data_IF_947228265872
#
_entry.id   IF_947228265872
#
_cell.length_a   1.000
_cell.length_b   1.000
_cell.length_c   1.000
_cell.angle_alpha   90.00
_cell.angle_beta   90.00
_cell.angle_gamma   90.00
#
_symmetry.space_group_name_H-M   'P 1'
#
loop_
_entity.id
_entity.type
_entity.pdbx_description
1 polymer ?
#
# COMPACT_ATOMS: atom_id res chain seq x y z
N UNK A 1 38.55 26.16 -6.46
CA UNK A 1 39.21 26.40 -7.49
C UNK A 1 40.04 25.19 -7.72
N UNK A 2 39.69 23.79 -7.98
CA UNK A 2 38.71 23.17 -8.78
C UNK A 2 38.83 21.84 -9.02
N UNK A 3 37.73 21.05 -8.82
CA UNK A 3 37.51 19.99 -9.67
C UNK A 3 36.05 19.80 -10.64
N UNK A 4 36.72 19.57 -12.16
CA UNK A 4 36.10 19.54 -13.46
C UNK A 4 36.72 18.75 -14.18
N UNK A 5 35.48 18.10 -14.48
CA UNK A 5 35.94 16.67 -15.33
C UNK A 5 36.42 15.64 -15.74
N UNK A 6 35.55 14.74 -14.71
CA UNK A 6 36.19 13.66 -15.20
C UNK A 6 34.70 12.91 -16.03
N UNK A 7 33.40 13.11 -17.06
CA UNK A 7 32.23 12.85 -17.35
C UNK A 7 32.79 11.97 -19.00
N UNK A 8 32.86 11.07 -18.69
CA UNK A 8 33.16 10.09 -19.64
C UNK A 8 31.84 8.60 -19.83
N UNK A 9 30.55 8.94 -21.05
CA UNK A 9 30.39 7.59 -21.44
C UNK A 9 29.83 6.52 -20.77
N UNK A 10 28.86 6.59 -20.14
CA UNK A 10 27.62 6.26 -19.69
C UNK A 10 26.36 6.46 -20.42
N UNK A 11 26.32 6.27 -21.79
CA UNK A 11 25.18 6.87 -22.49
C UNK A 11 24.22 5.52 -23.60
N UNK A 12 22.79 6.13 -23.28
CA UNK A 12 21.91 5.08 -24.71
C UNK A 12 20.64 4.20 -23.61
N UNK A 13 20.81 3.79 -22.62
CA UNK A 13 19.44 2.63 -22.03
C UNK A 13 18.87 3.37 -20.89
N UNK A 14 19.32 5.07 -20.48
CA UNK A 14 18.45 5.27 -19.59
C UNK A 14 17.78 6.60 -19.67
N UNK A 15 17.63 7.28 -21.43
CA UNK A 15 17.57 8.27 -21.79
C UNK A 15 16.40 8.25 -22.42
N UNK A 16 15.93 7.14 -22.65
CA UNK A 16 14.57 7.71 -23.39
C UNK A 16 13.40 8.43 -22.71
N UNK A 17 13.39 10.00 -23.35
CA UNK A 17 12.34 10.59 -22.51
C UNK A 17 11.14 10.18 -23.01
N UNK A 18 10.24 9.90 -21.92
CA UNK A 18 8.85 9.74 -21.79
C UNK A 18 8.02 10.79 -22.05
N UNK A 19 8.27 11.74 -22.95
CA UNK A 19 7.65 13.07 -23.89
C UNK A 19 6.19 12.84 -23.96
N UNK A 20 5.98 11.69 -23.85
CA UNK A 20 4.72 10.70 -24.77
C UNK A 20 2.99 10.43 -23.72
N UNK A 21 3.79 10.36 -22.41
CA UNK A 21 2.79 9.71 -21.08
C UNK A 21 2.81 10.67 -20.27
N UNK A 22 3.60 11.87 -20.38
CA UNK A 22 3.99 13.02 -19.19
C UNK A 22 2.37 13.89 -19.31
N UNK A 23 1.52 13.04 -18.21
CA UNK A 23 0.37 13.91 -17.90
C UNK A 23 0.33 14.80 -16.35
N UNK A 24 0.17 16.06 -16.69
CA UNK A 24 0.19 16.21 -14.88
C UNK A 24 -1.53 15.28 -14.45
N UNK A 25 -0.47 14.65 -13.40
CA UNK A 25 -1.41 13.72 -12.16
C UNK A 25 -2.57 14.61 -11.69
N UNK A 26 -3.74 14.54 -11.55
CA UNK A 26 -4.52 15.75 -11.10
C UNK A 26 -5.79 14.72 -10.21
N UNK A 27 -5.26 15.03 -8.96
CA UNK A 27 -6.77 14.41 -7.96
C UNK A 27 -8.16 14.99 -7.81
N UNK A 28 -9.20 14.01 -8.40
CA UNK A 28 -10.42 13.84 -8.85
C UNK A 28 -11.85 13.45 -7.43
N UNK A 29 -12.54 14.29 -6.70
CA UNK A 29 -12.88 14.54 -5.71
C UNK A 29 -14.67 13.93 -6.26
N UNK A 30 -14.47 12.57 -5.48
CA UNK A 30 -15.53 11.53 -6.04
C UNK A 30 -16.23 10.99 -4.70
N UNK A 31 -17.66 11.74 -4.72
CA UNK A 31 -18.78 10.93 -3.63
C UNK A 31 -19.03 9.94 -4.01
N UNK A 32 -19.06 8.39 -2.79
CA UNK A 32 -19.51 7.16 -3.64
C UNK A 32 -20.63 7.04 -2.23
N UNK A 33 -22.19 6.25 -2.54
CA UNK A 33 -22.30 5.88 -1.21
C UNK A 33 -22.88 4.42 -1.39
N UNK A 34 -22.99 3.56 -0.30
CA UNK A 34 -22.79 2.54 0.17
C UNK A 34 -23.96 2.02 1.22
N UNK A 35 -25.11 2.70 1.17
CA UNK A 35 -26.15 1.81 2.29
C UNK A 35 -27.00 1.21 1.74
N UNK A 36 -27.06 1.17 0.22
CA UNK A 36 -27.36 -0.09 -0.70
C UNK A 36 -26.85 -1.54 -0.73
N UNK A 37 -25.92 -1.16 -0.48
CA UNK A 37 -24.74 -1.90 -1.42
C UNK A 37 -25.23 -3.85 -0.27
N UNK A 38 -25.27 -4.76 -0.78
CA UNK A 38 -25.27 -6.02 -0.13
C UNK A 38 -24.03 -6.49 0.16
N UNK A 39 -23.89 -7.63 1.54
CA UNK A 39 -22.74 -8.46 1.45
C UNK A 39 -22.05 -9.12 -0.06
N UNK A 40 -22.91 -9.86 -0.72
CA UNK A 40 -22.68 -10.22 -1.97
C UNK A 40 -23.22 -9.24 -3.10
N UNK A 41 -21.92 -8.57 -3.40
CA UNK A 41 -22.15 -7.10 -4.23
C UNK A 41 -22.50 -7.84 -5.72
N UNK A 42 -21.56 -8.81 -5.88
CA UNK A 42 -21.55 -9.75 -7.59
C UNK A 42 -22.51 -10.75 -7.43
N UNK A 43 -24.24 -10.88 -8.18
CA UNK A 43 -24.70 -12.08 -7.65
C UNK A 43 -24.01 -13.77 -8.05
N UNK A 44 -24.70 -14.43 -6.95
CA UNK A 44 -24.35 -15.94 -6.88
C UNK A 44 -22.64 -15.96 -7.10
N UNK A 45 -22.06 -14.85 -6.94
CA UNK A 45 -20.47 -15.13 -6.84
C UNK A 45 -19.55 -14.93 -5.48
N UNK A 46 -20.15 -15.33 -4.80
CA UNK A 46 -19.38 -15.19 -3.08
C UNK A 46 -17.70 -14.87 -3.61
N UNK A 47 -17.01 -15.90 -3.83
CA UNK A 47 -15.36 -15.72 -4.05
C UNK A 47 -14.80 -14.98 -4.70
N UNK A 48 -15.92 -14.39 -5.49
CA UNK A 48 -15.94 -12.85 -6.75
C UNK A 48 -15.61 -11.23 -5.80
N UNK A 49 -17.19 -11.51 -5.00
CA UNK A 49 -17.34 -10.50 -4.28
C UNK A 49 -15.80 -10.65 -3.00
N UNK A 50 -15.47 -11.57 -2.53
CA UNK A 50 -14.33 -11.59 -1.33
C UNK A 50 -12.96 -11.54 -2.22
N UNK A 51 -12.80 -11.32 -3.13
CA UNK A 51 -11.59 -10.95 -3.94
C UNK A 51 -11.67 -9.74 -3.85
N UNK A 52 -12.88 -8.89 -4.45
CA UNK A 52 -12.16 -7.61 -4.25
C UNK A 52 -12.44 -7.18 -2.81
N UNK A 53 -13.18 -7.51 -1.83
CA UNK A 53 -13.17 -6.74 -0.65
C UNK A 53 -11.81 -7.53 0.19
N UNK A 54 -10.69 -8.10 -0.59
CA UNK A 54 -9.28 -8.66 -0.05
C UNK A 54 -8.93 -6.67 -0.81
N UNK A 55 -9.13 -6.18 -1.90
CA UNK A 55 -8.15 -5.49 -2.59
C UNK A 55 -9.06 -4.23 -2.02
N UNK A 56 -10.37 -3.69 -1.59
CA UNK A 56 -10.68 -2.63 -0.84
C UNK A 56 -9.50 -2.93 0.48
N UNK A 57 -8.99 -3.98 1.38
CA UNK A 57 -8.31 -3.41 2.57
C UNK A 57 -7.08 -3.62 2.65
N UNK A 58 -6.57 -4.27 1.36
CA UNK A 58 -4.89 -4.39 0.93
C UNK A 58 -4.96 -3.22 0.59
N UNK A 59 -5.20 -2.73 -0.72
CA UNK A 59 -4.42 -1.85 -1.16
C UNK A 59 -4.51 -0.27 -0.30
N UNK A 60 -5.64 0.59 0.48
CA UNK A 60 -5.45 1.53 0.99
C UNK A 60 -4.22 1.39 2.29
N UNK A 61 -3.92 0.43 2.57
CA UNK A 61 -2.56 0.11 3.52
C UNK A 61 -1.49 0.28 3.14
N UNK A 62 -1.40 -0.21 1.98
CA UNK A 62 -0.26 -0.05 0.64
C UNK A 62 0.06 1.36 0.24
N UNK A 63 -0.63 1.83 -0.14
CA UNK A 63 -0.78 3.33 -0.71
C UNK A 63 -0.60 4.31 0.17
N UNK A 64 -1.47 4.30 1.36
CA UNK A 64 -0.82 5.10 2.22
C UNK A 64 0.88 4.85 2.79
N UNK A 65 1.61 3.70 2.85
CA UNK A 65 3.12 3.34 2.96
C UNK A 65 3.40 4.20 1.67
N UNK A 66 3.05 3.80 0.46
CA UNK A 66 3.82 3.92 -0.96
C UNK A 66 4.12 5.59 -1.36
N UNK A 67 2.95 6.11 -0.51
CA UNK A 67 2.78 7.47 -0.32
C UNK A 67 4.20 8.00 0.13
N UNK A 68 3.72 7.86 1.91
CA UNK A 68 5.35 8.45 2.58
C UNK A 68 6.59 7.89 1.94
N UNK A 69 6.66 6.58 1.56
CA UNK A 69 8.08 6.60 0.62
C UNK A 69 8.28 7.24 -0.33
N UNK A 70 7.27 7.44 -1.41
CA UNK A 70 7.68 8.92 -1.81
C UNK A 70 7.92 9.88 -1.66
N UNK A 71 7.20 10.44 -1.07
CA UNK A 71 7.10 11.59 0.32
C UNK A 71 8.73 12.10 0.87
N UNK A 72 9.19 10.38 1.19
CA UNK A 72 10.86 10.45 1.16
C UNK A 72 11.67 10.68 0.41
N UNK A 73 11.30 10.65 -0.77
CA UNK A 73 12.20 10.07 -2.00
C UNK A 73 12.44 11.59 -2.90
N UNK A 74 11.16 12.63 -2.69
CA UNK A 74 11.25 13.63 -3.39
C UNK A 74 12.28 14.29 -3.60
N UNK A 75 13.22 14.91 -2.21
CA UNK A 75 14.50 15.43 -1.84
C UNK A 75 15.27 14.97 -2.71
N UNK A 76 15.26 14.09 -3.29
CA UNK A 76 16.23 13.03 -4.30
C UNK A 76 15.74 13.06 -5.34
N UNK A 77 14.76 13.83 -6.62
CA UNK A 77 14.60 13.94 -7.62
C UNK A 77 14.30 14.93 -7.82
N UNK A 78 15.75 15.20 -8.59
CA UNK A 78 15.91 16.31 -9.48
C UNK A 78 15.42 16.35 -10.90
N UNK A 79 14.48 15.57 -11.65
CA UNK A 79 14.05 15.61 -12.74
C UNK A 79 12.54 16.60 -12.86
N UNK A 80 12.08 17.70 -12.77
CA UNK A 80 11.16 18.47 -12.75
C UNK A 80 9.82 17.64 -13.05
N UNK A 81 9.91 17.05 -14.14
CA UNK A 81 8.78 16.54 -14.55
C UNK A 81 8.54 15.37 -13.65
N UNK A 82 9.08 14.51 -12.87
CA UNK A 82 8.65 13.21 -12.53
C UNK A 82 8.47 13.38 -10.73
N UNK A 83 8.98 14.73 -10.36
CA UNK A 83 8.92 15.77 -8.88
C UNK A 83 7.52 15.91 -8.94
N UNK A 84 6.88 16.40 -9.86
CA UNK A 84 5.27 17.19 -10.13
C UNK A 84 4.80 15.73 -10.31
N UNK A 85 5.36 14.56 -11.03
CA UNK A 85 4.35 13.06 -11.15
C UNK A 85 4.04 12.68 -9.94
N UNK A 86 5.34 12.51 -9.15
CA UNK A 86 5.04 11.73 -7.78
C UNK A 86 4.08 12.81 -6.69
N UNK A 87 4.35 14.10 -7.29
CA UNK A 87 3.50 15.33 -5.93
C UNK A 87 1.76 14.59 -6.67
N UNK A 88 1.70 14.79 -7.94
CA UNK A 88 0.27 14.40 -8.26
C UNK A 88 -0.31 12.92 -7.78
N UNK A 89 0.87 11.37 -7.85
CA UNK A 89 0.25 10.56 -7.10
C UNK A 89 0.00 10.52 -5.70
N UNK A 90 0.73 11.21 -5.06
CA UNK A 90 0.39 11.33 -3.40
C UNK A 90 -0.60 11.69 -3.09
N UNK A 91 -0.93 12.81 -4.21
CA UNK A 91 -2.58 13.56 -4.34
C UNK A 91 -3.90 12.90 -4.84
N UNK A 92 -3.62 11.66 -5.45
CA UNK A 92 -4.66 11.20 -6.24
C UNK A 92 -4.83 10.14 -4.80
N UNK A 93 -3.52 9.31 -4.69
CA UNK A 93 -3.75 8.02 -3.45
C UNK A 93 -4.56 8.65 -1.91
N UNK A 94 -4.25 9.55 -1.98
CA UNK A 94 -4.77 10.40 -0.66
C UNK A 94 -6.38 10.20 -0.34
N UNK A 95 -6.84 10.17 -1.68
CA UNK A 95 -8.48 10.82 -2.07
C UNK A 95 -8.88 9.62 -1.88
N UNK A 96 -8.31 8.40 -3.16
CA UNK A 96 -8.37 7.58 -3.41
C UNK A 96 -8.71 6.05 -2.19
N UNK A 97 -7.57 6.25 -1.48
CA UNK A 97 -7.55 5.78 -0.26
C UNK A 97 -9.23 5.71 0.91
N UNK A 98 -9.54 6.77 0.74
CA UNK A 98 -10.72 7.24 1.45
C UNK A 98 -12.07 6.90 0.89
N UNK A 99 -12.05 6.68 -0.53
CA UNK A 99 -13.30 5.88 -0.69
C UNK A 99 -13.20 4.35 -0.57
N UNK A 100 -12.15 3.85 -0.97
CA UNK A 100 -12.52 2.22 -0.52
C UNK A 100 -12.60 2.43 1.11
N UNK A 101 -12.40 3.39 1.97
CA UNK A 101 -12.86 2.93 3.52
C UNK A 101 -14.23 2.82 3.54
N UNK A 102 -14.79 4.10 2.67
CA UNK A 102 -16.32 3.48 3.06
C UNK A 102 -17.03 2.02 2.85
N UNK A 103 -16.92 1.21 1.23
CA UNK A 103 -16.65 0.07 1.64
C UNK A 103 -16.24 -1.18 2.83
N UNK A 104 -15.23 -0.84 3.98
CA UNK A 104 -14.86 -1.30 4.52
C UNK A 104 -15.75 -0.81 5.75
N UNK A 105 -16.33 0.39 5.82
CA UNK A 105 -17.38 0.09 6.76
C UNK A 105 -18.89 -0.12 6.52
N UNK A 106 -18.96 -0.66 5.19
CA UNK A 106 -20.19 -1.37 5.17
C UNK A 106 -19.91 -2.83 5.09
N UNK A 107 -18.81 -3.23 5.07
CA UNK A 107 -18.66 -4.73 5.84
C UNK A 107 -18.96 -5.01 6.70
N UNK A 108 -18.56 -3.58 7.98
CA UNK A 108 -18.43 -3.94 9.15
C UNK A 108 -20.09 -3.51 9.65
N UNK A 109 -21.22 -2.75 9.22
CA UNK A 109 -22.74 -2.71 9.54
C UNK A 109 -23.41 -3.91 8.29
N UNK A 110 -22.53 -4.92 7.49
CA UNK A 110 -23.26 -6.26 7.12
C UNK A 110 -23.19 -7.75 7.90
N UNK A 111 -22.11 -7.09 9.08
CA UNK A 111 -21.75 -8.00 10.11
C UNK A 111 -19.97 -9.00 9.87
N UNK A 112 -19.68 -8.02 9.15
CA UNK A 112 -18.22 -8.72 8.36
C UNK A 112 -16.81 -7.62 8.87
N UNK A 113 -16.49 -7.23 10.44
CA UNK A 113 -15.92 -6.70 10.63
C UNK A 113 -13.91 -7.05 10.57
N UNK A 114 -13.31 -6.43 9.75
CA UNK A 114 -12.23 -6.87 9.14
C UNK A 114 -11.23 -6.33 9.92
N UNK A 115 -11.32 -5.88 10.94
CA UNK A 115 -10.23 -4.90 11.89
C UNK A 115 -9.76 -6.20 12.59
N UNK A 116 -9.09 -7.24 12.27
CA UNK A 116 -8.19 -8.53 12.47
C UNK A 116 -7.11 -8.73 11.85
N UNK A 117 -7.75 -8.53 10.25
CA UNK A 117 -6.85 -8.09 9.08
C UNK A 117 -6.32 -7.05 8.78
N UNK A 118 -7.34 -6.11 8.85
CA UNK A 118 -5.78 -5.08 9.12
C UNK A 118 -4.98 -4.04 10.06
N UNK A 119 -5.60 -5.40 11.30
CA UNK A 119 -4.26 -5.23 12.66
C UNK A 119 -3.36 -6.18 12.16
N UNK A 120 -3.44 -7.06 11.54
CA UNK A 120 -1.87 -8.26 11.41
C UNK A 120 -1.46 -7.86 9.82
N UNK A 121 -2.02 -6.62 9.19
CA UNK A 121 -1.88 -5.85 7.51
C UNK A 121 -0.45 -4.57 8.59
N UNK A 122 -1.03 -4.14 9.24
CA UNK A 122 -0.42 -3.03 9.82
C UNK A 122 0.66 -3.45 10.33
N UNK A 123 1.04 -4.43 10.98
CA UNK A 123 2.15 -5.11 11.59
C UNK A 123 3.09 -5.30 10.30
N UNK A 124 2.58 -5.95 9.49
CA UNK A 124 3.92 -6.44 8.40
C UNK A 124 4.35 -4.89 7.52
N UNK A 125 3.14 -3.75 7.56
CA UNK A 125 3.70 -2.50 7.13
C UNK A 125 4.14 -1.58 7.52
N UNK A 126 4.48 -1.61 9.19
CA UNK A 126 5.36 -1.49 10.75
C UNK A 126 6.95 -1.83 10.09
N UNK A 127 6.76 -3.11 9.60
CA UNK A 127 7.92 -3.83 10.02
C UNK A 127 8.88 -3.27 8.49
N UNK A 128 8.09 -2.94 7.18
CA UNK A 128 8.50 -2.43 5.76
C UNK A 128 8.55 -1.05 6.11
N UNK A 129 7.63 -0.44 6.58
CA UNK A 129 8.40 1.14 6.75
C UNK A 129 9.34 1.65 8.60
N UNK A 130 9.84 0.79 8.99
CA UNK A 130 10.13 1.01 10.58
C UNK A 130 12.57 1.68 9.65
N UNK A 131 12.78 2.40 9.76
CA UNK A 131 13.85 2.88 9.27
C UNK A 131 14.79 2.32 10.73
N UNK A 132 15.95 2.41 10.44
CA UNK A 132 17.04 1.78 11.82
C UNK A 132 18.52 2.22 10.83
N UNK A 133 19.26 2.61 11.35
CA UNK A 133 20.58 3.19 11.03
C UNK A 133 21.28 4.44 10.59
N UNK A 134 22.01 4.21 10.27
CA UNK A 134 22.76 6.38 9.59
C UNK A 134 21.88 6.12 8.44
N UNK A 135 22.10 7.56 7.93
CA UNK A 135 21.72 8.13 6.89
C UNK A 135 21.59 6.88 5.55
N UNK A 136 23.09 6.75 5.72
CA UNK A 136 23.30 5.62 4.22
C UNK A 136 22.15 4.66 4.34
N UNK A 137 22.40 4.06 5.87
CA UNK A 137 21.64 2.84 6.04
C UNK A 137 19.69 3.39 5.67
N UNK A 138 19.47 3.87 5.93
CA UNK A 138 17.73 5.18 4.95
C UNK A 138 17.59 4.93 4.05
N UNK A 139 18.75 5.43 3.37
CA UNK A 139 18.48 6.11 2.02
C UNK A 139 18.35 4.67 1.51
N UNK A 140 19.73 3.31 1.74
CA UNK A 140 19.01 2.27 1.18
C UNK A 140 18.01 2.00 1.53
N UNK A 141 17.00 1.36 2.44
CA UNK A 141 15.99 1.36 2.87
C UNK A 141 14.90 1.91 2.47
N UNK A 142 15.05 2.71 2.14
CA UNK A 142 14.34 4.02 0.60
C UNK A 142 13.99 3.43 -0.52
N UNK A 143 15.40 2.93 -0.84
CA UNK A 143 15.35 2.32 -2.40
C UNK A 143 14.94 0.63 -2.26
N UNK A 144 14.94 0.20 -0.96
CA UNK A 144 13.98 -1.74 -0.99
C UNK A 144 12.70 -0.98 -1.04
N UNK A 145 12.19 -0.18 -0.40
CA UNK A 145 10.58 0.53 -0.32
C UNK A 145 10.46 0.86 -1.87
N UNK A 146 11.34 1.51 -2.40
CA UNK A 146 11.03 1.93 -3.94
C UNK A 146 10.70 0.66 -4.89
N UNK A 147 11.72 0.26 -4.77
CA UNK A 147 11.98 -1.35 -5.26
C UNK A 147 10.71 -2.32 -5.18
N UNK A 148 10.47 -2.68 -4.06
CA UNK A 148 9.34 -3.08 -3.83
C UNK A 148 7.93 -2.26 -4.18
N UNK A 149 7.54 -1.19 -3.74
CA UNK A 149 6.20 -0.62 -4.23
C UNK A 149 6.26 -0.51 -6.07
N UNK A 150 7.33 -0.38 -6.86
CA UNK A 150 7.10 -0.47 -8.10
C UNK A 150 6.81 -1.56 -8.38
N UNK A 151 7.00 -2.81 -8.08
CA UNK A 151 6.45 -4.50 -8.16
C UNK A 151 5.24 -4.25 -7.70
N UNK A 152 4.33 -3.77 -6.64
CA UNK A 152 3.39 -3.91 -6.46
C UNK A 152 2.50 -2.88 -7.39
N UNK A 153 2.71 -1.94 -7.36
CA UNK A 153 2.60 -1.14 -8.34
C UNK A 153 1.85 -1.57 -10.08
N UNK A 154 2.87 -2.10 -10.08
CA UNK A 154 2.46 -3.42 -11.71
C UNK A 154 2.01 -4.10 -11.43
N UNK A 155 1.25 -5.02 -10.08
CA UNK A 155 -0.04 -5.72 -10.32
C UNK A 155 -1.23 -4.30 -10.07
N UNK A 156 -1.05 -3.73 -9.43
CA UNK A 156 -2.45 -2.44 -9.51
C UNK A 156 -2.85 -2.61 -10.89
N UNK A 157 -2.04 -1.80 -11.78
CA UNK A 157 -2.05 -0.88 -12.92
C UNK A 157 -2.61 -2.26 -13.95
N UNK A 158 -2.14 -3.89 -14.01
CA UNK A 158 -2.34 -4.88 -14.55
C UNK A 158 -4.26 -5.26 -13.87
N UNK A 159 -4.19 -4.64 -12.55
CA UNK A 159 -6.02 -5.09 -12.26
C UNK A 159 -6.42 -3.86 -12.86
N UNK A 160 -6.21 -2.61 -12.75
CA UNK A 160 -6.80 -1.07 -13.52
C UNK A 160 -7.44 -1.62 -14.81
N UNK A 161 -6.33 -2.21 -15.82
CA UNK A 161 -6.81 -3.01 -16.81
C UNK A 161 -8.05 -3.72 -16.98
N UNK A 162 -8.06 -4.81 -15.99
CA UNK A 162 -8.41 -5.65 -15.90
C UNK A 162 -9.94 -5.04 -15.74
N UNK A 163 -10.25 -4.37 -14.54
CA UNK A 163 -11.42 -3.20 -14.39
C UNK A 163 -12.30 -2.44 -15.40
N UNK A 164 -11.13 -2.14 -16.29
CA UNK A 164 -11.57 -1.51 -17.54
C UNK A 164 -11.82 -2.28 -18.94
N UNK A 165 -11.49 -3.32 -18.77
CA UNK A 165 -11.44 -4.20 -20.13
C UNK A 165 -12.33 -5.15 -20.17
N UNK A 166 -12.76 -6.19 -18.38
CA UNK A 166 -12.79 -6.98 -18.27
C UNK A 166 -14.87 -6.95 -18.46
N UNK A 167 -15.46 -7.71 -20.04
CA UNK A 167 -16.47 -7.89 -20.34
C UNK A 167 -16.88 -8.15 -19.33
N UNK A 168 -16.38 -9.42 -18.73
CA UNK A 168 -17.11 -10.34 -17.41
C UNK A 168 -17.22 -10.15 -16.28
N UNK A 169 -16.87 -8.96 -16.08
CA UNK A 169 -16.90 -8.28 -15.04
C UNK A 169 -18.01 -7.17 -14.90
N UNK A 170 -18.34 -6.68 -16.27
CA UNK A 170 -19.22 -5.48 -16.34
C UNK A 170 -20.29 -6.14 -16.69
N UNK A 171 -20.96 -7.74 -17.59
CA UNK A 171 -21.84 -8.39 -17.40
C UNK A 171 -22.04 -9.08 -16.38
N UNK A 172 -21.23 -9.34 -15.08
CA UNK A 172 -21.48 -10.02 -13.70
C UNK A 172 -22.44 -9.62 -13.02
N UNK A 173 -23.67 -8.51 -13.08
CA UNK A 173 -24.54 -7.64 -12.35
C UNK A 173 -24.07 -7.95 -11.02
N UNK A 174 -22.58 -7.38 -10.65
CA UNK A 174 -22.28 -6.23 -10.18
C UNK A 174 -22.85 -4.70 -9.71
N UNK A 175 -23.07 -4.92 -8.56
CA UNK A 175 -23.48 -3.65 -8.04
C UNK A 175 -23.03 -2.04 -8.91
N UNK A 176 -24.22 -1.01 -9.26
CA UNK A 176 -23.41 -0.38 -9.96
C UNK A 176 -22.51 0.64 -9.18
N UNK A 177 -22.74 1.07 -8.61
CA UNK A 177 -21.63 2.04 -7.26
C UNK A 177 -19.59 1.65 -7.34
N UNK A 178 -20.01 -0.17 -7.05
CA UNK A 178 -18.70 -0.84 -6.79
C UNK A 178 -18.30 -0.79 -8.62
N UNK A 179 -18.47 -1.38 -9.69
CA UNK A 179 -18.38 -1.34 -10.82
C UNK A 179 -17.70 0.25 -11.27
N UNK A 180 -18.77 1.32 -10.62
CA UNK A 180 -18.04 2.46 -10.71
C UNK A 180 -16.76 2.83 -10.21
N UNK A 181 -16.86 2.28 -8.61
CA UNK A 181 -15.31 2.80 -8.25
C UNK A 181 -14.35 1.85 -8.68
N UNK A 182 -14.24 0.85 -9.06
CA UNK A 182 -13.39 -0.28 -9.51
C UNK A 182 -12.88 0.26 -10.58
N UNK A 183 -13.98 1.23 -11.93
CA UNK A 183 -13.54 1.50 -13.27
C UNK A 183 -12.58 3.20 -13.11
N UNK A 184 -13.06 3.43 -12.36
CA UNK A 184 -12.78 4.90 -11.34
C UNK A 184 -11.34 4.67 -11.13
N UNK A 185 -11.43 3.94 -9.96
CA UNK A 185 -9.63 3.62 -9.84
C UNK A 185 -9.09 2.99 -10.77
N UNK A 186 -9.54 1.76 -11.15
CA UNK A 186 -8.84 1.26 -12.21
C UNK A 186 -8.01 2.11 -13.40
N UNK A 187 -8.72 3.33 -13.71
CA UNK A 187 -8.06 4.05 -14.46
C UNK A 187 -7.30 5.22 -14.30
N UNK A 188 -6.86 5.33 -12.94
CA UNK A 188 -5.99 6.18 -12.53
C UNK A 188 -4.76 5.30 -12.18
N UNK A 189 -4.96 4.21 -11.47
CA UNK A 189 -3.76 2.75 -11.65
C UNK A 189 -3.36 3.11 -13.44
N UNK A 190 -3.80 2.87 -14.11
CA UNK A 190 -3.32 3.36 -15.48
C UNK A 190 -2.76 4.48 -16.04
N UNK A 191 -2.88 5.39 -15.66
CA UNK A 191 -2.74 6.87 -15.65
C UNK A 191 -1.40 7.01 -14.73
N UNK A 192 -1.08 6.54 -14.15
CA UNK A 192 0.02 6.59 -13.03
C UNK A 192 1.22 5.49 -12.69
N UNK A 193 1.01 4.48 -13.52
CA UNK A 193 1.65 3.34 -14.05
C UNK A 193 3.16 2.90 -13.78
N UNK A 194 4.06 4.04 -14.25
CA UNK A 194 5.19 4.16 -14.14
C UNK A 194 5.73 5.08 -13.12
N UNK A 195 4.71 5.64 -12.50
CA UNK A 195 5.88 6.85 -11.34
C UNK A 195 6.27 6.62 -10.22
N UNK A 196 6.08 5.00 -9.68
CA UNK A 196 6.62 4.41 -8.53
C UNK A 196 7.94 3.99 -8.78
N UNK A 197 7.86 3.32 -10.08
CA UNK A 197 8.81 2.55 -11.13
C UNK A 197 10.39 3.75 -11.35
N UNK A 198 9.54 5.00 -12.01
CA UNK A 198 10.62 5.94 -12.51
C UNK A 198 11.35 6.81 -11.06
N UNK A 199 10.56 6.69 -9.81
CA UNK A 199 11.48 7.26 -8.76
C UNK A 199 12.05 6.37 -8.43
N UNK A 200 12.14 4.81 -8.24
CA UNK A 200 12.94 3.63 -8.16
C UNK A 200 14.26 3.74 -9.43
N UNK A 201 14.26 3.74 -10.57
CA UNK A 201 14.98 4.38 -11.71
C UNK A 201 15.96 5.36 -11.15
N UNK A 202 15.19 6.44 -10.94
CA UNK A 202 15.82 7.62 -10.79
C UNK A 202 17.17 7.46 -9.50
N UNK A 203 16.55 7.26 -8.01
CA UNK A 203 17.24 7.15 -6.86
C UNK A 203 18.08 5.62 -6.61
N UNK A 204 18.10 4.74 -7.61
CA UNK A 204 18.46 3.33 -7.48
C UNK A 204 18.89 3.10 -8.81
N UNK A 205 18.28 2.65 -9.05
CA UNK A 205 17.97 1.83 -11.01
C UNK A 205 18.78 0.36 -10.56
N UNK A 206 18.93 -0.11 -9.60
CA UNK A 206 19.80 -1.37 -9.33
C UNK A 206 18.94 -2.78 -9.57
N UNK A 207 18.96 -3.02 -11.22
CA UNK A 207 18.07 -4.40 -11.40
C UNK A 207 18.29 -5.38 -10.89
N UNK A 208 19.19 -5.94 -9.57
CA UNK A 208 18.96 -6.76 -8.65
C UNK A 208 18.53 -6.38 -7.18
N UNK A 209 18.47 -5.55 -6.99
CA UNK A 209 17.63 -4.75 -6.22
C UNK A 209 15.92 -5.09 -6.28
N UNK A 210 15.19 -4.29 -7.59
CA UNK A 210 14.24 -4.48 -8.07
C UNK A 210 13.71 -6.19 -8.54
N UNK A 211 14.78 -6.94 -9.06
CA UNK A 211 14.10 -8.07 -9.45
C UNK A 211 14.20 -8.88 -7.79
N UNK A 212 15.01 -8.95 -6.74
CA UNK A 212 14.99 -9.54 -5.44
C UNK A 212 13.58 -8.99 -4.74
N UNK A 213 12.96 -7.62 -4.70
CA UNK A 213 11.88 -7.17 -4.34
C UNK A 213 11.06 -7.22 -4.76
N UNK A 214 11.37 -7.60 -6.46
CA UNK A 214 9.98 -7.56 -7.00
C UNK A 214 9.21 -9.18 -6.73
N UNK A 215 10.38 -10.23 -6.58
CA UNK A 215 9.98 -11.74 -6.37
C UNK A 215 9.16 -11.65 -4.48
N UNK A 216 9.96 -10.74 -3.92
CA UNK A 216 9.53 -11.00 -2.42
C UNK A 216 7.92 -10.17 -2.26
N UNK A 217 7.66 -8.97 -2.93
CA UNK A 217 6.52 -8.27 -3.35
C UNK A 217 5.68 -9.43 -4.07
N UNK A 218 5.78 -10.20 -4.78
CA UNK A 218 5.16 -10.87 -5.31
C UNK A 218 4.23 -12.24 -4.43
N UNK A 219 5.52 -12.26 -3.73
CA UNK A 219 5.18 -13.39 -2.59
C UNK A 219 4.87 -13.21 -1.85
N UNK A 220 4.71 -12.00 -0.89
CA UNK A 220 4.04 -11.19 -0.20
C UNK A 220 3.06 -11.04 -0.40
N UNK A 221 2.69 -10.21 -1.69
CA UNK A 221 1.42 -10.12 -1.95
C UNK A 221 0.42 -11.45 -2.01
N UNK A 222 0.44 -12.20 -3.21
CA UNK A 222 -0.01 -13.58 -3.11
C UNK A 222 0.01 -14.49 -1.86
N UNK A 223 0.72 -14.90 -0.62
CA UNK A 223 -0.14 -15.25 1.15
C UNK A 223 -0.96 -14.05 1.05
N UNK A 224 -0.30 -12.69 1.55
CA UNK A 224 -1.22 -11.82 2.12
C UNK A 224 -2.98 -12.23 1.69
N UNK A 225 -2.85 -11.92 -0.04
CA UNK A 225 -4.47 -11.72 -0.26
C UNK A 225 -4.52 -13.00 -0.78
N UNK A 226 -4.08 -13.86 -0.70
CA UNK A 226 -5.16 -15.64 -0.63
C UNK A 226 -5.08 -15.76 1.00
N UNK A 227 -4.27 -15.41 2.12
CA UNK A 227 -5.32 -15.54 3.53
C UNK A 227 -6.04 -14.66 4.13
N UNK A 228 -6.36 -13.47 3.16
CA UNK A 228 -7.11 -12.56 3.45
C UNK A 228 -8.54 -13.17 2.89
N UNK A 229 -8.39 -13.05 1.80
CA UNK A 229 -9.48 -14.14 1.14
C UNK A 229 -9.97 -15.38 2.21
N UNK A 230 -9.32 -16.00 2.00
CA UNK A 230 -9.38 -17.25 3.04
C UNK A 230 -10.58 -17.18 4.02
N UNK A 231 -9.51 -15.63 4.87
CA UNK A 231 -10.75 -15.43 6.26
C UNK A 231 -11.87 -15.16 6.22
N UNK A 232 -11.48 -13.61 4.79
CA UNK A 232 -13.23 -13.29 4.33
C UNK A 232 -14.03 -14.26 3.61
N UNK A 233 -13.85 -15.54 3.48
CA UNK A 233 -15.13 -16.27 2.99
C UNK A 233 -15.09 -17.39 4.13
N UNK A 234 -14.41 -17.60 5.43
CA UNK A 234 -14.82 -18.41 6.22
C UNK A 234 -15.01 -17.53 7.44
N UNK A 235 -15.32 -16.19 7.30
CA UNK A 235 -16.16 -15.08 8.48
C UNK A 235 -17.40 -15.15 8.03
N UNK A 236 -17.70 -15.11 6.43
CA UNK A 236 -18.64 -14.83 5.93
C UNK A 236 -19.55 -14.69 6.28
N UNK A 237 -20.56 -13.87 6.82
CA UNK A 237 -22.14 -14.32 7.60
C UNK A 237 -22.72 -14.99 7.09
N UNK A 238 -23.07 -15.34 5.78
CA UNK A 238 -24.14 -15.72 4.99
C UNK A 238 -23.81 -16.79 4.97
N UNK A 239 -22.28 -17.59 4.63
CA UNK A 239 -21.93 -18.79 4.48
C UNK A 239 -21.77 -19.43 5.77
N UNK A 240 -21.93 -18.79 7.08
CA UNK A 240 -21.79 -19.43 8.23
C UNK A 240 -23.33 -19.66 8.87
N UNK A 241 -24.25 -18.66 7.79
CA UNK A 241 -25.77 -19.46 8.37
C UNK A 241 -25.94 -20.62 7.69
N UNK A 242 -25.04 -21.29 6.57
CA UNK A 242 -25.18 -22.53 5.84
C UNK A 242 -24.82 -23.83 6.83
N UNK A 243 -25.63 -24.68 7.64
CA UNK A 243 -25.58 -25.80 8.18
C UNK A 243 -24.65 -26.80 7.26
N UNK A 244 -25.44 -26.87 5.91
CA UNK A 244 -24.38 -27.50 4.95
C UNK A 244 -22.82 -27.75 4.55
N UNK A 245 -21.91 -28.58 4.58
CA UNK A 245 -20.58 -28.27 4.80
C UNK A 245 -20.10 -28.24 2.85
N UNK A 246 -20.97 -29.10 2.07
CA UNK A 246 -21.00 -28.32 0.64
C UNK A 246 -21.36 -27.02 0.41
N UNK A 247 -22.21 -26.25 0.82
CA UNK A 247 -22.94 -24.81 0.30
C UNK A 247 -21.71 -23.84 1.51
N UNK A 248 -21.25 -24.38 2.94
CA UNK A 248 -20.30 -23.38 3.20
C UNK A 248 -18.97 -23.72 3.03
N UNK A 249 -18.26 -25.01 2.24
CA UNK A 249 -16.99 -24.51 1.25
C UNK A 249 -16.96 -25.47 -0.11
N UNK A 250 -17.58 -26.49 -0.68
CA UNK A 250 -17.58 -26.39 -1.66
C UNK A 250 -17.82 -25.42 -2.56
N UNK A 251 -19.04 -24.89 -2.62
CA UNK A 251 -19.58 -23.85 -2.94
C UNK A 251 -18.61 -23.16 -3.66
N UNK A 252 -18.05 -21.77 -2.32
CA UNK A 252 -17.60 -20.66 -3.10
C UNK A 252 -16.01 -21.24 -3.80
N UNK A 253 -15.69 -22.38 -3.68
CA UNK A 253 -14.51 -22.95 -4.52
C UNK A 253 -15.32 -23.42 -6.11
N UNK A 254 -16.43 -23.56 -6.25
CA UNK A 254 -17.01 -23.84 -7.42
C UNK A 254 -17.13 -22.48 -8.28
N UNK A 255 -17.87 -21.47 -7.45
CA UNK A 255 -18.23 -20.23 -7.43
C UNK A 255 -16.83 -19.46 -8.26
N UNK A 256 -15.59 -19.45 -7.32
CA UNK A 256 -14.41 -18.67 -7.71
C UNK A 256 -13.98 -19.42 -9.31
N UNK A 257 -13.90 -20.68 -9.38
CA UNK A 257 -13.83 -21.18 -10.72
C UNK A 257 -14.76 -21.11 -12.06
N UNK A 258 -15.89 -20.86 -11.34
CA UNK A 258 -16.90 -20.27 -12.13
C UNK A 258 -16.80 -18.69 -12.56
N UNK A 259 -16.15 -17.71 -11.64
CA UNK A 259 -15.66 -16.36 -11.59
C UNK A 259 -14.79 -16.30 -12.61
N UNK A 260 -13.03 -16.85 -12.42
CA UNK A 260 -12.30 -17.15 -13.50
C UNK A 260 -12.80 -17.24 -14.89
N UNK A 261 -13.65 -18.30 -15.11
CA UNK A 261 -14.01 -19.08 -16.37
C UNK A 261 -14.89 -17.77 -16.94
N UNK A 262 -15.59 -17.25 -16.40
CA UNK A 262 -16.41 -16.17 -16.88
C UNK A 262 -15.83 -14.53 -17.34
N UNK A 263 -14.17 -14.26 -16.59
CA UNK A 263 -13.84 -13.51 -16.31
C UNK A 263 -14.30 -12.21 -16.04
N UNK A 264 -14.82 -12.73 -14.56
CA UNK A 264 -15.67 -11.73 -13.53
C UNK A 264 -14.30 -11.25 -12.30
N UNK A 265 -13.45 -12.72 -12.50
CA UNK A 265 -12.01 -12.09 -11.93
C UNK A 265 -11.10 -12.96 -12.64
N UNK A 266 -9.31 -12.51 -12.63
CA UNK A 266 -8.19 -12.67 -12.84
C UNK A 266 -8.62 -13.89 -12.88
N UNK A 267 -7.13 -14.56 -13.54
CA UNK A 267 -6.64 -15.70 -13.81
C UNK A 267 -5.50 -15.80 -12.29
N UNK A 268 -5.76 -16.49 -11.38
CA UNK A 268 -5.02 -16.62 -10.47
C UNK A 268 -3.18 -17.26 -11.39
N UNK A 269 -3.19 -18.07 -12.78
CA UNK A 269 -2.32 -17.82 -13.51
C UNK A 269 -1.48 -16.66 -13.95
N UNK A 270 -2.67 -15.57 -14.03
CA UNK A 270 -2.21 -14.26 -14.55
C UNK A 270 -1.23 -13.66 -14.14
N UNK A 271 -1.61 -14.07 -12.38
CA UNK A 271 -0.73 -13.42 -11.23
C UNK A 271 0.79 -13.54 -11.10
N UNK A 272 0.98 -15.00 -11.58
CA UNK A 272 2.12 -15.62 -12.13
C UNK A 272 2.89 -15.50 -13.56
N UNK A 273 2.49 -14.57 -14.27
CA UNK A 273 2.39 -14.86 -15.69
C UNK A 273 3.40 -13.11 -15.59
N UNK A 274 2.84 -12.12 -14.76
CA UNK A 274 2.96 -11.20 -15.04
C UNK A 274 4.70 -10.68 -14.51
N UNK A 275 5.26 -11.84 -12.94
CA UNK A 275 6.12 -11.42 -12.69
C UNK A 275 7.33 -11.71 -13.40
N UNK A 276 7.32 -12.79 -14.41
CA UNK A 276 8.28 -12.68 -15.45
C UNK A 276 8.49 -11.48 -16.13
N UNK A 277 7.22 -10.93 -16.55
CA UNK A 277 7.38 -9.71 -17.38
C UNK A 277 8.05 -8.38 -17.06
N UNK A 278 7.64 -8.61 -15.62
CA UNK A 278 8.35 -7.40 -14.75
C UNK A 278 9.67 -7.76 -14.55
N UNK A 279 10.03 -8.50 -14.48
CA UNK A 279 11.26 -9.13 -14.31
C UNK A 279 12.72 -8.83 -15.59
N UNK A 280 11.98 -8.58 -16.64
CA UNK A 280 12.66 -8.67 -18.37
C UNK A 280 13.73 -7.34 -17.96
N UNK A 281 14.87 -7.15 -18.35
CA UNK A 281 16.15 -6.17 -17.86
C UNK A 281 15.66 -4.84 -18.93
N UNK A 282 14.87 -4.67 -20.17
CA UNK A 282 14.24 -4.02 -20.66
C UNK A 282 13.08 -3.61 -20.22
N UNK A 283 12.25 -3.97 -19.10
CA UNK A 283 10.57 -3.58 -18.46
C UNK A 283 10.81 -2.61 -18.08
N UNK A 284 9.71 -1.66 -18.77
CA UNK A 284 9.21 -0.28 -18.32
C UNK A 284 7.68 -0.51 -18.52
N UNK A 285 6.82 0.12 -17.00
CA UNK A 285 5.29 -0.30 -17.15
C UNK A 285 4.49 0.51 -18.32
N UNK A 286 5.34 1.69 -18.76
CA UNK A 286 4.29 2.49 -19.49
C UNK A 286 4.23 1.49 -21.03
N UNK A 287 5.16 0.88 -21.27
CA UNK A 287 5.11 -0.31 -22.58
C UNK A 287 3.72 -1.57 -22.03
N UNK A 288 3.72 -1.75 -21.06
CA UNK A 288 1.76 -2.18 -20.99
C UNK A 288 1.06 -1.45 -21.83
N UNK A 289 1.10 -1.40 -22.97
CA UNK A 289 0.33 -0.91 -23.66
C UNK A 289 -1.55 -1.27 -23.32
N UNK A 290 -1.69 -0.12 -22.66
CA UNK A 290 -3.29 -0.01 -22.57
C UNK A 290 -3.56 1.08 -23.78
N UNK A 291 -4.62 1.13 -24.67
CA UNK A 291 -4.99 2.44 -24.97
C UNK A 291 -5.24 2.97 -23.91
N UNK A 292 -4.74 5.00 -24.02
CA UNK A 292 -5.05 6.00 -23.21
C UNK A 292 -6.65 5.62 -22.96
N UNK A 293 -6.97 4.92 -21.56
CA UNK A 293 -8.28 5.37 -20.78
C UNK A 293 -8.15 6.36 -20.22
N UNK A 294 -8.79 7.67 -20.88
CA UNK A 294 -8.93 9.01 -20.09
C UNK A 294 -9.69 8.70 -18.53
N UNK A 295 -9.61 9.16 -17.79
CA UNK A 295 -10.24 8.87 -16.40
C UNK A 295 -11.31 9.81 -16.26
N UNK A 296 -11.87 10.60 -17.47
CA UNK A 296 -13.04 11.31 -17.56
C UNK A 296 -13.47 10.86 -18.57
N UNK A 297 -13.61 9.62 -19.07
CA UNK A 297 -14.79 8.52 -20.11
C UNK A 297 -15.36 7.90 -18.74
N UNK A 298 -14.06 7.52 -17.49
CA UNK A 298 -14.80 6.09 -16.59
C UNK A 298 -15.88 7.16 -15.19
N UNK A 299 -15.75 8.13 -15.54
CA UNK A 299 -16.37 9.50 -14.54
C UNK A 299 -17.91 8.89 -14.52
N UNK A 300 -18.28 8.04 -13.24
CA UNK A 300 -20.18 8.11 -13.11
C UNK A 300 -21.14 9.39 -13.31
N UNK A 301 -22.28 9.19 -13.83
CA UNK A 301 -22.79 10.26 -13.98
C UNK A 301 -23.20 11.17 -12.86
N UNK A 302 -23.70 13.01 -13.44
CA UNK A 302 -23.80 13.81 -12.33
C UNK A 302 -24.65 13.25 -11.58
N UNK A 303 -26.08 12.66 -11.88
CA UNK A 303 -26.88 11.94 -11.27
C UNK A 303 -26.65 10.89 -9.88
N UNK A 304 -25.66 10.30 -9.92
CA UNK A 304 -24.72 9.09 -9.05
C UNK A 304 -23.68 10.37 -7.77
N UNK A 305 -23.30 11.67 -8.63
CA UNK A 305 -22.51 12.31 -7.99
C UNK A 305 -23.47 13.14 -7.23
N UNK A 306 -23.93 12.89 -5.71
CA UNK A 306 -24.49 13.88 -4.88
C UNK A 306 -23.37 14.90 -4.33
N UNK A 307 -23.25 16.48 -4.54
CA UNK A 307 -22.61 17.26 -4.42
C UNK A 307 -23.23 17.71 -2.66
N UNK A 308 -22.21 17.41 -1.80
CA UNK A 308 -21.74 18.25 -0.51
C UNK A 308 -23.21 17.67 0.64
N UNK A 309 -24.21 16.50 0.79
CA UNK A 309 -25.29 16.43 1.23
C UNK A 309 -24.41 14.47 2.15
N UNK A 310 -23.87 13.96 1.51
CA UNK A 310 -23.81 12.77 1.69
C UNK A 310 -21.98 12.75 2.30
N UNK A 311 -21.03 13.68 2.15
CA UNK A 311 -20.21 14.18 2.72
C UNK A 311 -20.42 14.92 4.31
N UNK A 312 -21.65 15.47 4.13
CA UNK A 312 -22.20 16.30 5.56
C UNK A 312 -22.70 14.80 6.29
N UNK A 313 -23.35 14.45 6.02
CA UNK A 313 -24.46 12.52 6.66
C UNK A 313 -22.60 11.88 7.20
N UNK A 314 -21.83 11.29 6.05
CA UNK A 314 -20.65 10.57 6.26
C UNK A 314 -19.56 11.15 7.26
N UNK A 315 -19.61 12.35 7.29
CA UNK A 315 -18.34 12.95 8.17
C UNK A 315 -19.32 13.45 9.89
N UNK A 316 -20.42 13.38 9.92
CA UNK A 316 -21.22 13.17 11.10
C UNK A 316 -21.28 11.56 11.97
N UNK A 317 -21.36 10.77 10.87
CA UNK A 317 -21.34 9.61 11.07
C UNK A 317 -19.96 9.01 11.72
N UNK A 318 -19.21 9.70 11.31
CA UNK A 318 -17.59 9.49 11.45
C UNK A 318 -17.12 10.31 12.96
N UNK A 319 -18.04 11.46 13.30
CA UNK A 319 -17.94 11.66 14.93
C UNK A 319 -18.58 11.13 15.47
N UNK A 320 -19.43 10.53 15.01
CA UNK A 320 -20.30 9.64 15.91
C UNK A 320 -19.64 8.09 16.32
N UNK A 321 -19.50 7.58 15.26
CA UNK A 321 -18.93 6.03 15.12
C UNK A 321 -17.27 6.27 15.01
N UNK A 322 -17.22 6.01 16.54
CA UNK A 322 -15.29 5.89 16.58
C UNK A 322 -15.48 4.58 17.17
N UNK A 323 -14.84 3.59 15.98
CA UNK A 323 -14.69 2.18 16.34
C UNK A 323 -13.71 2.12 17.46
N UNK A 324 -14.37 1.27 18.53
CA UNK A 324 -13.70 1.46 19.52
C UNK A 324 -12.82 0.15 19.75
N UNK A 325 -11.17 0.89 20.20
CA UNK A 325 -10.06 -0.15 20.17
C UNK A 325 -9.00 0.05 19.10
N UNK A 326 -9.19 0.83 18.29
CA UNK A 326 -8.32 1.43 16.99
C UNK A 326 -7.01 2.07 17.82
N UNK A 327 -5.45 1.45 18.02
CA UNK A 327 -4.42 1.95 18.43
C UNK A 327 -4.38 3.57 18.23
N UNK A 328 -3.75 4.38 19.00
CA UNK A 328 -3.57 5.57 18.63
C UNK A 328 -2.48 6.48 18.21
N UNK A 329 -1.74 5.20 17.73
CA UNK A 329 -0.56 5.47 16.12
C UNK A 329 -1.41 5.32 14.86
N UNK A 330 -2.45 4.87 14.66
CA UNK A 330 -2.81 5.04 13.48
C UNK A 330 -4.24 5.72 13.27
N UNK A 331 -4.18 6.70 14.97
CA UNK A 331 -4.90 7.88 14.43
C UNK A 331 -3.92 9.08 13.60
N UNK A 332 -4.27 9.31 12.41
CA UNK A 332 -3.84 10.33 11.50
C UNK A 332 -3.93 11.81 12.30
N UNK A 333 -2.95 11.87 12.58
CA UNK A 333 -3.30 13.64 13.27
C UNK A 333 -3.13 14.66 12.21
N UNK A 334 -4.37 15.41 12.11
CA UNK A 334 -4.52 16.29 11.07
C UNK A 334 -3.19 17.22 10.81
N UNK A 335 -2.53 16.84 9.89
CA UNK A 335 -2.05 17.85 8.95
C UNK A 335 -1.86 19.14 9.11
N UNK A 336 -1.22 19.86 10.40
CA UNK A 336 -1.49 21.61 10.03
C UNK A 336 -0.19 21.63 8.40
N UNK A 337 -1.13 21.59 7.37
CA UNK A 337 -0.39 22.36 6.07
C UNK A 337 -0.06 24.40 6.47
N UNK A 338 1.03 24.28 6.98
CA UNK A 338 1.43 26.00 6.65
C UNK A 338 0.83 26.58 5.49
N UNK A 339 -0.55 27.63 5.45
CA UNK A 339 -0.46 28.23 4.50
C UNK A 339 0.31 29.12 4.31
N UNK A 340 1.14 29.06 3.07
CA UNK A 340 2.12 29.84 2.82
C UNK A 340 1.49 30.99 1.89
N UNK A 341 1.13 31.56 3.15
CA UNK A 341 0.55 33.36 2.27
C UNK A 341 1.74 33.76 1.44
N UNK A 342 1.48 33.93 0.35
CA UNK A 342 1.97 34.91 -0.33
C UNK A 342 1.73 36.28 -0.54
N UNK A 343 2.88 36.96 0.20
CA UNK A 343 2.94 38.30 0.42
C UNK A 343 3.55 39.13 -0.52
N UNK A 344 2.05 39.42 -1.51
CA UNK A 344 2.63 40.53 -2.25
C UNK A 344 3.02 42.10 -1.87
N UNK A 345 4.12 42.32 -1.34
CA UNK A 345 4.50 43.76 -0.68
C UNK A 345 4.68 44.69 -1.84
N UNK A 346 3.61 45.62 -2.23
CA UNK A 346 4.09 46.74 -2.96
C UNK A 346 4.30 47.99 -1.77
N UNK A 347 5.47 48.79 -2.31
CA UNK A 347 5.62 49.84 -0.45
C UNK A 347 4.75 50.92 -0.86
N UNK A 348 4.70 51.51 0.04
CA UNK A 348 5.09 52.73 0.43
C UNK A 348 5.03 54.10 1.85
N UNK A 349 5.66 54.84 1.96
CA UNK A 349 4.82 55.55 3.63
C UNK A 349 4.54 55.25 4.64
N UNK A 350 5.29 55.45 5.43
CA UNK A 350 5.10 56.92 6.28
C UNK A 350 5.98 56.84 7.57
N UNK A 351 7.06 57.83 7.28
CA UNK A 351 8.09 58.56 8.74
C UNK A 351 8.33 58.01 10.09
N UNK A 352 9.59 57.98 10.04
CA UNK A 352 10.50 58.51 10.96
C UNK A 352 10.02 58.38 12.56
N UNK A 353 10.81 58.08 13.56
CA UNK A 353 11.44 58.76 14.39
C UNK A 353 12.89 58.41 14.86
N UNK A 354 13.51 59.61 14.94
CA UNK A 354 15.52 59.68 15.40
C UNK A 354 15.87 59.25 17.25
N UNK A 355 16.15 59.15 17.17
CA UNK A 355 17.53 58.80 18.61
C UNK A 355 17.82 57.27 18.81
N UNK A 356 19.46 57.46 19.01
CA UNK A 356 20.52 58.44 18.64
C UNK A 356 21.43 58.20 20.06
N UNK A 357 22.36 57.01 20.10
CA UNK A 357 23.74 57.30 21.03
C UNK A 357 24.77 56.42 20.41
N UNK A 358 26.14 56.71 20.24
CA UNK A 358 27.09 56.03 20.12
C UNK A 358 27.63 55.81 21.17
N UNK A 359 28.25 54.55 21.73
CA UNK A 359 29.43 54.34 20.90
C UNK A 359 30.61 53.85 22.19
N UNK A 360 31.12 53.05 22.21
CA UNK A 360 32.93 52.54 22.25
C UNK A 360 33.29 51.23 22.57
N UNK A 361 34.56 50.67 22.05
CA UNK A 361 35.60 50.60 22.31
C UNK A 361 35.76 49.20 23.28
N UNK A 362 36.28 47.84 23.78
CA UNK A 362 37.59 47.24 22.39
C UNK A 362 37.69 45.75 22.35
N UNK A 363 38.17 45.16 22.37
CA UNK A 363 39.41 45.17 21.02
C UNK A 363 40.32 43.95 20.36
N UNK A 364 41.74 43.93 20.42
CA UNK A 364 42.39 43.35 19.72
C UNK A 364 43.16 41.91 20.52
N UNK A 365 42.84 40.80 19.66
CA UNK A 365 43.93 39.63 19.97
C UNK A 365 43.78 38.69 18.92
N UNK A 366 44.98 38.81 18.19
CA UNK A 366 45.84 37.61 17.52
C UNK A 366 46.66 36.42 18.11
N UNK A 367 46.60 35.29 17.85
CA UNK A 367 48.13 34.47 17.50
C UNK A 367 47.79 33.19 17.16
N UNK A 368 48.60 32.90 15.99
CA UNK A 368 48.38 31.83 15.10
C UNK A 368 49.41 30.51 15.89
N UNK A 369 49.52 29.26 15.70
CA UNK A 369 50.40 28.43 15.60
C UNK A 369 50.04 26.98 14.86
N UNK A 370 50.84 26.73 14.12
CA UNK A 370 50.80 25.53 13.09
C UNK A 370 51.92 24.44 13.07
N UNK A 371 52.19 23.13 12.18
CA UNK A 371 51.43 22.02 13.08
C UNK A 371 52.68 20.70 13.20
N UNK A 372 52.68 19.51 13.62
CA UNK A 372 53.68 18.80 13.12
C UNK A 372 52.78 17.20 13.15
N UNK A 373 53.92 17.03 12.34
CA UNK A 373 54.01 15.49 11.59
C UNK A 373 55.52 15.33 11.17
N UNK A 374 56.19 13.86 10.78
CA UNK A 374 54.81 12.48 10.73
C UNK A 374 56.36 11.57 11.38
N UNK A 375 55.57 10.16 10.98
CA UNK A 375 56.59 9.15 10.87
C UNK A 375 56.02 7.89 10.25
N UNK A 376 57.09 7.34 9.28
CA UNK A 376 56.92 6.14 8.09
C UNK A 376 56.71 5.15 8.78
N UNK A 377 56.60 3.66 8.20
CA UNK A 377 56.99 3.14 7.30
C UNK A 377 56.31 1.82 6.96
N UNK A 378 56.33 1.37 5.12
CA UNK A 378 56.57 0.36 4.69
C UNK A 378 55.93 -0.90 5.00
N UNK A 379 55.54 -2.24 4.47
CA UNK A 379 55.87 -2.44 3.24
C UNK A 379 54.48 -3.35 2.69
N UNK A 380 54.73 -4.00 1.66
CA UNK A 380 54.27 -5.75 1.28
C UNK A 380 52.93 -5.34 0.66
N UNK A 381 52.67 -6.52 0.00
CA UNK A 381 51.69 -6.62 -1.60
C UNK A 381 51.30 -8.13 -1.07
N UNK A 382 50.27 -8.44 -1.46
CA UNK A 382 49.38 -9.57 -2.18
C UNK A 382 47.79 -9.41 -1.74
N UNK A 383 46.84 -10.03 -3.29
CA UNK A 383 45.47 -10.43 -3.12
C UNK A 383 44.86 -10.98 -2.26
N UNK A 384 43.65 -10.98 -1.80
CA UNK A 384 42.96 -11.84 -1.06
C UNK A 384 41.37 -11.03 -2.08
N UNK A 385 40.57 -11.78 -2.14
CA UNK A 385 38.79 -11.32 -2.45
C UNK A 385 38.19 -11.44 -0.99
N UNK A 386 37.94 -10.63 -0.60
CA UNK A 386 37.04 -10.23 0.57
C UNK A 386 35.79 -10.04 -0.04
N UNK A 387 34.73 -10.71 -0.21
CA UNK A 387 32.84 -10.53 -0.30
C UNK A 387 32.39 -9.60 1.65
N UNK A 388 31.52 -9.00 1.48
CA UNK A 388 30.88 -9.04 2.69
C UNK A 388 29.86 -9.20 2.41
N UNK A 389 29.62 -10.25 3.18
CA UNK A 389 27.99 -11.22 3.38
C UNK A 389 27.38 -10.27 4.38
N UNK A 390 26.09 -9.59 3.72
CA UNK A 390 25.49 -9.12 4.43
C UNK A 390 23.99 -10.09 5.34
N UNK A 391 24.11 -10.25 6.56
CA UNK A 391 23.31 -11.54 7.03
C UNK A 391 22.04 -10.36 7.73
N UNK A 392 21.29 -9.73 7.03
CA UNK A 392 19.92 -9.17 7.01
C UNK A 392 18.38 -9.75 6.53
N UNK A 393 18.81 -10.37 5.55
CA UNK A 393 17.22 -10.38 4.64
C UNK A 393 16.43 -11.57 5.13
N UNK A 394 17.45 -12.48 5.45
CA UNK A 394 16.81 -13.89 5.87
C UNK A 394 15.96 -13.66 7.44
N UNK A 395 16.24 -12.64 8.37
CA UNK A 395 15.14 -12.13 9.04
C UNK A 395 14.17 -11.94 9.24
N UNK A 396 13.60 -10.97 7.97
CA UNK A 396 12.63 -10.65 7.45
C UNK A 396 11.47 -11.70 7.17
N UNK A 397 11.98 -12.21 6.18
CA UNK A 397 11.57 -13.80 5.89
C UNK A 397 10.23 -14.62 7.10
N UNK A 398 11.61 -14.84 7.71
CA UNK A 398 11.29 -15.64 9.10
C UNK A 398 10.08 -15.09 9.67
N UNK A 399 9.86 -13.40 10.11
CA UNK A 399 9.09 -12.52 10.80
C UNK A 399 8.01 -12.43 10.26
N UNK A 400 8.20 -12.26 9.13
CA UNK A 400 6.60 -12.46 8.19
C UNK A 400 5.67 -13.89 8.57
N UNK A 401 6.36 -14.60 8.52
CA UNK A 401 5.98 -16.14 8.84
C UNK A 401 5.19 -15.98 10.16
N UNK A 402 6.51 -15.36 10.97
CA UNK A 402 6.62 -15.37 12.58
C UNK A 402 5.05 -14.82 13.28
N UNK A 403 4.62 -13.51 12.64
CA UNK A 403 4.00 -12.74 13.06
C UNK A 403 2.55 -13.80 12.69
N UNK A 404 2.29 -14.44 11.16
CA UNK A 404 1.22 -15.52 11.08
C UNK A 404 1.07 -16.54 12.20
N UNK A 405 2.12 -17.09 12.37
CA UNK A 405 1.61 -18.24 13.46
C UNK A 405 1.48 -17.61 15.14
N UNK A 406 1.93 -16.78 15.24
CA UNK A 406 1.76 -15.86 16.65
C UNK A 406 -0.09 -15.32 17.60
N UNK A 407 -0.88 -15.94 16.05
CA UNK A 407 -2.15 -15.12 16.05
C UNK A 407 -3.62 -16.13 16.10
N UNK A 408 -3.14 -17.21 16.79
CA UNK A 408 -4.04 -17.89 17.68
C UNK A 408 -5.00 -17.40 18.86
N UNK A 409 -6.25 -17.61 18.80
CA UNK A 409 -6.72 -17.27 20.34
C UNK A 409 -7.16 -18.02 21.13
N UNK A 410 -6.65 -18.40 22.35
CA UNK A 410 -7.36 -18.78 23.64
C UNK A 410 -6.92 -20.67 23.69
N UNK A 411 -6.07 -21.01 24.22
CA UNK A 411 -6.28 -22.55 25.07
C UNK A 411 -7.28 -22.64 25.80
N UNK A 412 -7.98 -23.67 25.73
CA UNK A 412 -8.61 -23.92 26.79
C UNK A 412 -8.33 -24.50 28.01
N UNK A 413 -8.69 -24.17 29.03
CA UNK A 413 -8.37 -24.95 30.47
C UNK A 413 -8.20 -27.00 30.29
N UNK A 414 -6.89 -27.16 30.67
CA UNK A 414 -6.77 -28.51 30.37
C UNK A 414 -8.14 -29.02 32.08
N UNK A 415 -8.37 -30.04 31.41
CA UNK A 415 -9.38 -31.02 31.83
C UNK A 415 -8.34 -32.32 32.07
N UNK A 416 -8.01 -32.54 33.94
CA UNK A 416 -7.28 -33.43 34.09
C UNK A 416 -7.34 -35.49 33.23
N UNK A 417 -7.14 -36.04 33.53
CA UNK A 417 -7.18 -37.67 33.55
C UNK A 417 -8.36 -37.84 34.21
N UNK A 418 -9.34 -38.79 34.01
CA UNK A 418 -10.43 -39.56 34.82
C UNK A 418 -9.88 -40.62 35.35
N UNK A 419 -10.36 -40.48 36.93
CA UNK A 419 -10.00 -41.29 38.18
C UNK A 419 -10.62 -43.10 37.63
N UNK A 420 -9.63 -43.93 37.54
CA UNK A 420 -9.82 -45.65 37.60
C UNK A 420 -10.57 -46.04 38.45
N UNK A 421 -11.58 -45.18 39.24
CA UNK A 421 -12.11 -45.37 41.20
C UNK A 421 -12.98 -46.30 41.21
N UNK A 422 -13.73 -46.41 40.40
CA UNK A 422 -15.86 -46.73 40.85
C UNK A 422 -16.28 -47.61 39.84
N UNK A 423 -15.95 -49.07 39.99
CA UNK A 423 -16.92 -49.99 39.78
C UNK A 423 -18.22 -50.14 41.04
N UNK A 424 -19.62 -50.73 40.64
CA UNK A 424 -20.20 -51.59 41.18
C UNK A 424 -21.40 -50.37 42.23
N UNK A 425 -23.15 -50.76 42.30
CA UNK A 425 -24.11 -51.16 42.41
C UNK A 425 -24.72 -51.45 41.44
N UNK A 426 -25.54 -52.20 41.43
CA UNK A 426 -26.86 -52.37 40.66
C UNK A 426 -27.96 -52.90 41.65
N UNK A 427 -28.80 -52.10 41.12
CA UNK A 427 -29.70 -52.48 41.73
C UNK A 427 -30.79 -52.43 40.99
N UNK A 428 -32.31 -53.53 40.76
CA UNK A 428 -33.54 -53.33 40.22
C UNK A 428 -34.99 -53.34 40.99
N UNK A 429 -35.42 -52.15 40.51
CA UNK A 429 -36.71 -53.09 40.17
C UNK A 429 -38.00 -52.09 40.08
N UNK A 430 -39.26 -52.90 38.87
CA UNK A 430 -40.05 -52.16 38.99
C UNK A 430 -41.73 -51.71 39.23
N UNK A 431 -42.19 -51.85 38.59
CA UNK A 431 -44.29 -51.09 38.50
C UNK A 431 -44.51 -50.02 39.19
N UNK A 432 -45.59 -50.29 39.46
CA UNK A 432 -46.84 -48.62 38.83
C UNK A 432 -46.37 -47.57 38.35
N UNK A 433 -47.25 -47.43 37.75
CA UNK A 433 -48.77 -47.86 36.88
C UNK A 433 -49.89 -47.08 37.42
N UNK A 434 -50.28 -46.12 36.92
CA UNK A 434 -51.90 -45.04 36.76
C UNK A 434 -51.62 -44.11 35.44
#
# INVERSE_FOLDING_TARGET
MGYAQKARSHDSVGRQRYDAEAHAIRARDMDFTWDDVPMHYIPGQVVATHVYNCMHLLLPEGEKVMSRALAQALPYIDDPRLHEEVIGFIGQEATHADNHRGVLDRLVELGLDPSPVLTRLGKILDVITTDFGNERARHQLLCERLALFSALEHYTAVWGKFFLESEGLANSGIHPMLLDLLRWHGAEEVEHRSVVFDAYLHLDGGYARRARMAVFGSVALFATGMLTLAWLVVNDPELRKARNPIRRYLAPVLSGIAATRRRIIPNVTSFLTELPTYLKPGFHPSHSAARSWPCATWLPPPSRRRHGEGRRRSRRRRRRGRIPGLPEALRGQPGRTGAVQAETGTPDRFRARARGRRAHHGGRGRRRAHPRRPRRCESARLDAWCTPRCPASVRSASAVLAVWRRGRPGALPHRGPPDPGRRRRLARDPRAGA
#
